data_IF_487495594294
#
_entry.id   IF_487495594294
#
_cell.length_a   1.000
_cell.length_b   1.000
_cell.length_c   1.000
_cell.angle_alpha   90.00
_cell.angle_beta   90.00
_cell.angle_gamma   90.00
#
_symmetry.space_group_name_H-M   'P 1'
#
loop_
_entity.id
_entity.type
_entity.pdbx_description
1 polymer ?
#
# COMPACT_ATOMS: atom_id res chain seq x y z
N UNK A 1 40.78 -3.32 1.11
CA UNK A 1 42.40 -3.36 1.28
C UNK A 1 43.26 -4.17 -0.11
N UNK A 2 43.79 -2.86 -0.09
CA UNK A 2 44.80 -2.90 -1.50
C UNK A 2 44.27 -2.08 -2.40
N UNK A 3 43.29 -0.89 -2.16
CA UNK A 3 42.75 -0.32 -3.62
C UNK A 3 42.10 -0.90 -4.66
N UNK A 4 42.04 -2.50 -4.24
CA UNK A 4 41.44 -3.12 -5.52
C UNK A 4 39.95 -3.14 -5.32
N UNK A 5 39.59 -2.15 -4.42
CA UNK A 5 38.26 -2.35 -4.65
C UNK A 5 38.02 -0.29 -5.57
N UNK A 6 39.05 0.27 -5.40
CA UNK A 6 39.26 1.42 -5.96
C UNK A 6 39.75 1.28 -7.60
N UNK A 7 40.11 0.03 -7.83
CA UNK A 7 40.14 -0.33 -9.47
C UNK A 7 39.60 -1.08 -10.00
N UNK A 8 38.46 -1.43 -9.12
CA UNK A 8 37.38 -2.41 -9.55
C UNK A 8 36.08 -0.97 -9.75
N UNK A 9 36.17 0.37 -9.15
CA UNK A 9 35.49 1.07 -9.07
C UNK A 9 35.43 2.14 -10.25
N UNK A 10 36.94 2.08 -10.38
CA UNK A 10 37.23 2.84 -12.21
C UNK A 10 36.94 2.19 -13.57
N UNK A 11 36.17 0.66 -13.28
CA UNK A 11 36.02 0.35 -13.89
C UNK A 11 34.51 -0.29 -14.57
N UNK A 12 33.86 0.11 -13.63
CA UNK A 12 32.28 0.08 -13.44
C UNK A 12 31.48 1.53 -14.29
N UNK A 13 31.16 1.45 -15.39
CA UNK A 13 30.51 2.45 -16.02
C UNK A 13 29.00 2.61 -14.91
N UNK A 14 29.33 4.43 -14.75
CA UNK A 14 28.45 4.84 -13.78
C UNK A 14 26.50 4.52 -14.15
N UNK A 15 26.30 3.09 -13.64
CA UNK A 15 24.67 2.91 -13.86
C UNK A 15 23.85 3.01 -12.88
N UNK A 16 22.56 3.58 -12.26
CA UNK A 16 21.57 3.49 -10.99
C UNK A 16 20.85 2.32 -11.18
N UNK A 17 20.61 1.55 -10.04
CA UNK A 17 19.57 0.51 -10.18
C UNK A 17 18.57 1.41 -9.75
N UNK A 18 17.65 0.73 -10.95
CA UNK A 18 16.11 0.93 -10.79
C UNK A 18 15.08 -0.07 -9.29
N UNK A 19 16.17 -0.23 -8.14
CA UNK A 19 15.46 -0.90 -7.06
C UNK A 19 14.71 -0.08 -6.29
N UNK A 20 14.62 1.20 -6.52
CA UNK A 20 13.81 2.30 -5.88
C UNK A 20 12.92 2.80 -6.73
N UNK A 21 12.63 2.71 -8.15
CA UNK A 21 11.81 3.12 -9.10
C UNK A 21 11.50 1.72 -9.78
N UNK A 22 10.56 2.38 -10.89
CA UNK A 22 10.27 1.65 -12.23
C UNK A 22 10.40 2.37 -13.64
N UNK A 23 11.17 1.64 -14.52
CA UNK A 23 10.75 2.19 -15.61
C UNK A 23 10.60 1.19 -16.47
N UNK A 24 9.38 1.51 -17.35
CA UNK A 24 8.77 0.34 -18.17
C UNK A 24 8.53 1.16 -19.87
N UNK A 25 9.05 0.62 -20.63
CA UNK A 25 8.34 0.77 -22.12
C UNK A 25 7.80 -0.40 -23.03
N UNK A 26 6.60 0.34 -23.98
CA UNK A 26 5.79 -0.85 -24.45
C UNK A 26 5.41 -0.26 -25.79
N UNK A 27 5.27 -1.34 -26.81
CA UNK A 27 4.76 -0.63 -28.02
C UNK A 27 4.04 -1.80 -28.75
N UNK A 28 2.74 -2.02 -28.73
CA UNK A 28 1.99 -2.97 -29.37
C UNK A 28 1.32 -2.45 -30.97
N UNK A 29 1.76 -3.34 -31.60
CA UNK A 29 0.77 -3.30 -33.17
C UNK A 29 0.33 -4.63 -33.23
N UNK A 30 -0.43 -4.03 -34.09
CA UNK A 30 -1.36 -5.47 -34.84
C UNK A 30 -0.28 -7.02 -35.12
N UNK A 31 0.82 -6.77 -35.40
CA UNK A 31 1.77 -7.98 -36.48
C UNK A 31 3.06 -7.95 -35.21
N UNK A 32 3.28 -7.07 -34.21
CA UNK A 32 4.52 -7.30 -33.00
C UNK A 32 4.15 -6.21 -32.03
N UNK A 33 4.71 -7.00 -31.19
CA UNK A 33 4.46 -6.15 -30.09
C UNK A 33 6.37 -6.41 -29.37
N UNK A 34 6.14 -4.98 -28.30
CA UNK A 34 8.06 -5.40 -27.79
C UNK A 34 7.74 -4.32 -26.26
N UNK A 35 8.21 -4.93 -25.20
CA UNK A 35 8.66 -4.74 -23.98
C UNK A 35 10.11 -4.34 -24.23
N UNK A 36 10.27 -3.15 -23.35
CA UNK A 36 11.31 -2.75 -22.54
C UNK A 36 11.60 -2.74 -21.25
N UNK A 37 12.17 -3.42 -20.61
CA UNK A 37 12.22 -3.33 -18.85
C UNK A 37 13.46 -3.37 -18.46
N UNK A 38 13.99 -2.21 -18.18
CA UNK A 38 15.67 -2.08 -17.62
C UNK A 38 15.62 -2.61 -15.90
N UNK A 39 16.20 -3.17 -15.85
CA UNK A 39 16.78 -2.63 -14.04
C UNK A 39 17.88 -1.67 -13.75
N UNK A 40 18.69 -1.37 -14.54
CA UNK A 40 19.21 0.23 -13.99
C UNK A 40 19.83 1.14 -15.21
N UNK A 41 19.43 2.57 -14.88
CA UNK A 41 19.75 3.40 -16.15
C UNK A 41 21.22 4.56 -16.03
N UNK A 42 21.31 4.95 -17.47
CA UNK A 42 22.95 5.61 -17.28
C UNK A 42 22.45 6.80 -17.90
N UNK A 43 23.06 7.56 -17.94
CA UNK A 43 22.86 9.19 -18.85
C UNK A 43 24.44 8.74 -20.36
N UNK A 44 24.00 9.14 -20.70
CA UNK A 44 24.48 9.41 -22.26
C UNK A 44 26.49 9.51 -21.98
N UNK A 45 26.71 10.69 -21.30
CA UNK A 45 27.90 11.25 -20.64
C UNK A 45 28.14 9.79 -19.75
N UNK A 46 28.09 9.17 -19.35
CA UNK A 46 28.82 8.00 -18.77
C UNK A 46 28.86 6.76 -19.13
N UNK A 47 28.45 6.49 -20.45
CA UNK A 47 28.77 5.73 -21.63
C UNK A 47 29.51 6.04 -22.46
N UNK A 48 30.57 4.49 -22.82
CA UNK A 48 31.50 4.63 -24.01
C UNK A 48 30.23 5.13 -25.32
N UNK A 49 30.09 5.92 -25.81
CA UNK A 49 29.53 6.12 -27.27
C UNK A 49 30.24 4.89 -28.23
N UNK A 50 31.10 4.80 -28.26
CA UNK A 50 31.38 3.77 -29.21
C UNK A 50 31.15 2.31 -28.94
N UNK A 51 30.15 1.94 -28.12
CA UNK A 51 29.46 0.62 -27.88
C UNK A 51 28.03 0.75 -28.67
N UNK A 52 27.49 2.03 -28.72
CA UNK A 52 26.25 2.49 -28.86
C UNK A 52 26.32 2.23 -30.65
N UNK A 53 25.72 1.67 -30.89
CA UNK A 53 24.59 1.31 -32.52
C UNK A 53 23.63 2.01 -32.72
N UNK A 54 23.83 2.99 -33.88
CA UNK A 54 23.21 3.99 -33.56
C UNK A 54 21.82 3.73 -35.18
N UNK A 55 20.71 4.10 -34.80
CA UNK A 55 19.53 3.35 -35.17
C UNK A 55 19.45 3.91 -36.78
N UNK A 56 19.48 5.64 -36.84
CA UNK A 56 20.14 6.10 -37.66
C UNK A 56 21.07 6.13 -38.62
N UNK A 57 22.06 5.03 -38.13
CA UNK A 57 23.44 5.68 -38.05
C UNK A 57 24.30 6.81 -37.79
N UNK A 58 23.80 7.80 -37.31
CA UNK A 58 23.91 9.11 -36.51
C UNK A 58 24.47 9.26 -35.11
N UNK A 59 25.70 9.29 -35.24
CA UNK A 59 26.24 9.69 -33.69
C UNK A 59 25.96 10.80 -33.00
N UNK A 60 25.24 10.73 -31.89
CA UNK A 60 24.47 11.96 -31.04
C UNK A 60 25.91 12.38 -29.77
N UNK A 61 25.65 13.36 -29.20
CA UNK A 61 26.71 13.56 -27.95
C UNK A 61 25.37 13.88 -27.20
N UNK A 62 23.93 14.23 -27.55
CA UNK A 62 22.94 13.97 -26.14
C UNK A 62 21.37 13.27 -27.03
N UNK A 63 21.02 12.97 -25.48
CA UNK A 63 19.48 12.82 -26.11
C UNK A 63 18.07 13.49 -26.13
N UNK A 64 17.97 13.47 -27.20
CA UNK A 64 16.25 14.60 -27.38
C UNK A 64 15.49 14.20 -25.99
N UNK A 65 14.79 14.62 -25.62
CA UNK A 65 13.24 14.54 -24.53
C UNK A 65 12.88 13.28 -24.78
N UNK A 66 12.66 12.54 -25.74
CA UNK A 66 11.58 11.09 -25.58
C UNK A 66 12.30 10.00 -26.37
N UNK A 67 13.69 10.58 -26.28
CA UNK A 67 15.09 9.40 -26.98
C UNK A 67 16.07 8.26 -25.89
N UNK A 68 15.83 7.41 -26.10
CA UNK A 68 15.77 6.54 -25.70
C UNK A 68 17.38 5.68 -25.97
N UNK A 69 18.65 5.18 -25.29
CA UNK A 69 19.25 4.03 -26.18
C UNK A 69 18.68 3.12 -25.19
N UNK A 70 18.82 1.44 -25.72
CA UNK A 70 18.63 0.08 -24.63
C UNK A 70 19.79 -0.81 -24.93
N UNK A 71 20.10 -1.69 -23.51
CA UNK A 71 21.27 -2.55 -24.13
C UNK A 71 20.38 -3.46 -24.55
N UNK A 72 20.30 -4.16 -25.25
CA UNK A 72 19.74 -5.57 -26.26
C UNK A 72 18.81 -6.39 -25.36
N UNK A 73 19.63 -6.73 -24.22
CA UNK A 73 18.99 -7.82 -23.50
C UNK A 73 17.70 -7.14 -21.93
N UNK A 74 17.48 -6.10 -21.69
CA UNK A 74 16.04 -5.53 -21.37
C UNK A 74 15.32 -5.17 -22.50
N UNK A 75 15.17 -5.84 -23.71
CA UNK A 75 14.54 -5.81 -24.54
C UNK A 75 13.72 -7.15 -24.76
N UNK A 76 12.21 -7.32 -24.99
CA UNK A 76 11.56 -8.39 -24.64
C UNK A 76 10.44 -8.29 -26.26
N UNK A 77 10.51 -9.31 -27.35
CA UNK A 77 9.52 -9.39 -28.50
C UNK A 77 8.54 -10.28 -28.28
N UNK A 78 7.82 -9.93 -28.65
CA UNK A 78 6.27 -11.19 -28.97
C UNK A 78 5.39 -11.10 -29.92
N UNK A 79 5.02 -11.96 -30.77
CA UNK A 79 4.24 -11.95 -31.72
C UNK A 79 2.53 -12.72 -31.62
N UNK A 80 1.70 -12.10 -31.83
CA UNK A 80 0.17 -12.73 -31.88
C UNK A 80 0.14 -13.62 -32.79
N UNK A 81 0.81 -14.09 -34.08
CA UNK A 81 0.17 -14.70 -34.77
C UNK A 81 1.16 -16.46 -34.85
N UNK A 82 1.56 -16.88 -33.64
CA UNK A 82 1.58 -18.17 -33.49
C UNK A 82 2.65 -19.17 -34.39
N UNK A 83 3.07 -18.75 -35.62
CA UNK A 83 4.50 -19.31 -36.43
C UNK A 83 5.62 -18.19 -36.63
N UNK A 84 6.27 -17.71 -35.81
CA UNK A 84 8.08 -18.09 -35.54
C UNK A 84 8.35 -17.76 -34.35
N UNK A 85 8.92 -18.96 -33.96
CA UNK A 85 9.80 -19.34 -32.69
C UNK A 85 8.69 -18.54 -31.55
N UNK A 86 8.19 -18.78 -31.10
CA UNK A 86 7.92 -18.29 -29.78
C UNK A 86 9.04 -18.88 -28.44
N UNK A 87 10.08 -17.86 -28.61
CA UNK A 87 10.99 -17.43 -27.49
C UNK A 87 10.84 -16.48 -27.37
N UNK A 88 10.31 -16.54 -25.73
CA UNK A 88 10.77 -15.26 -25.16
C UNK A 88 12.29 -15.01 -24.88
N UNK A 89 12.95 -13.90 -25.70
CA UNK A 89 14.28 -13.62 -26.21
C UNK A 89 14.64 -13.20 -24.90
N UNK A 90 14.96 -14.15 -23.68
CA UNK A 90 15.39 -14.01 -22.59
C UNK A 90 16.85 -13.13 -22.80
N UNK A 91 17.57 -12.13 -22.24
CA UNK A 91 18.94 -11.84 -22.58
C UNK A 91 19.51 -12.98 -22.93
N UNK A 92 19.58 -14.61 -23.54
CA UNK A 92 21.05 -15.07 -23.84
C UNK A 92 20.19 -15.43 -25.76
N UNK A 93 19.07 -15.54 -25.86
CA UNK A 93 19.34 -15.97 -27.60
C UNK A 93 19.92 -15.29 -28.45
N UNK A 94 21.03 -15.84 -29.48
CA UNK A 94 21.52 -15.28 -30.52
C UNK A 94 20.82 -15.07 -31.34
N UNK A 95 19.45 -15.21 -31.58
CA UNK A 95 18.82 -15.77 -33.10
C UNK A 95 18.52 -14.13 -33.55
N UNK A 96 18.58 -13.31 -32.65
CA UNK A 96 18.53 -11.90 -33.32
C UNK A 96 19.37 -10.85 -33.76
N UNK A 97 19.53 -11.57 -35.34
CA UNK A 97 20.64 -10.82 -35.97
C UNK A 97 20.86 -9.50 -36.63
N UNK A 98 19.24 -8.61 -36.54
CA UNK A 98 19.37 -7.25 -36.62
C UNK A 98 18.94 -6.77 -35.86
N UNK A 99 19.02 -6.33 -34.96
CA UNK A 99 18.34 -5.13 -34.10
C UNK A 99 17.79 -3.60 -34.28
N UNK A 100 19.05 -2.94 -35.65
CA UNK A 100 18.54 -2.41 -36.44
C UNK A 100 17.13 -2.14 -37.24
N UNK A 101 17.03 -3.31 -37.65
CA UNK A 101 15.54 -3.22 -38.71
C UNK A 101 14.64 -3.05 -37.76
N UNK A 102 14.63 -4.12 -36.27
CA UNK A 102 13.81 -3.97 -35.32
C UNK A 102 13.40 -2.70 -34.77
N UNK A 103 14.62 -1.68 -34.58
CA UNK A 103 14.09 -0.56 -33.95
C UNK A 103 13.61 0.29 -34.35
N UNK A 104 14.17 0.37 -36.08
CA UNK A 104 13.51 1.17 -36.80
C UNK A 104 12.01 0.93 -37.10
N UNK A 105 11.14 -0.06 -37.57
CA UNK A 105 9.57 -0.06 -37.76
C UNK A 105 9.35 -0.10 -36.37
N UNK A 106 9.42 0.44 -35.27
CA UNK A 106 8.86 0.43 -33.95
C UNK A 106 8.58 2.37 -34.18
N UNK A 107 7.39 2.83 -34.67
CA UNK A 107 7.10 3.95 -34.68
C UNK A 107 6.86 4.74 -33.72
N UNK A 108 6.32 4.42 -32.41
CA UNK A 108 6.63 4.90 -30.63
C UNK A 108 6.31 4.02 -30.23
N UNK A 109 6.98 4.29 -28.63
CA UNK A 109 6.59 3.73 -27.49
C UNK A 109 5.99 4.13 -26.31
N UNK A 110 5.08 4.12 -25.63
CA UNK A 110 4.30 4.46 -24.31
C UNK A 110 5.53 4.29 -23.13
N UNK A 111 5.77 4.95 -22.38
CA UNK A 111 6.55 4.68 -20.80
C UNK A 111 5.63 4.86 -20.26
N UNK A 112 6.18 4.19 -18.92
CA UNK A 112 5.86 3.99 -17.40
C UNK A 112 6.59 4.28 -16.70
N UNK A 113 7.31 5.20 -15.75
CA UNK A 113 8.17 5.55 -15.13
C UNK A 113 7.78 6.44 -13.82
N UNK A 114 7.94 5.66 -12.69
CA UNK A 114 7.83 5.75 -11.54
C UNK A 114 8.72 5.36 -10.42
N UNK A 115 8.69 6.77 -8.63
CA UNK A 115 9.57 6.21 -8.14
C UNK A 115 8.71 5.61 -6.66
N UNK A 116 8.89 4.53 -6.16
CA UNK A 116 8.19 3.74 -4.96
C UNK A 116 8.19 4.56 -3.76
N UNK A 117 9.02 5.50 -4.05
CA UNK A 117 9.40 6.21 -2.14
C UNK A 117 9.19 8.21 -2.06
N UNK A 118 9.19 8.15 -3.61
CA UNK A 118 8.99 9.78 -4.29
C UNK A 118 7.16 9.78 -3.97
N UNK A 119 6.50 10.60 -3.80
CA UNK A 119 5.53 10.56 -4.03
C UNK A 119 4.86 11.26 -5.12
N UNK A 120 6.01 11.77 -5.86
CA UNK A 120 5.24 12.28 -7.03
C UNK A 120 4.70 11.44 -8.08
N UNK A 121 4.29 12.21 -9.28
CA UNK A 121 2.69 11.41 -9.89
C UNK A 121 3.64 10.54 -10.69
N UNK A 122 2.89 9.27 -11.00
CA UNK A 122 3.81 8.22 -11.99
C UNK A 122 3.60 9.20 -13.16
N UNK A 123 5.03 9.17 -14.03
CA UNK A 123 4.98 9.42 -15.82
C UNK A 123 4.11 8.40 -16.46
N UNK A 124 2.96 8.69 -17.22
CA UNK A 124 2.81 7.83 -18.33
C UNK A 124 2.68 8.96 -19.26
N UNK A 125 3.51 8.76 -20.95
CA UNK A 125 4.06 9.32 -21.95
C UNK A 125 3.93 8.22 -22.94
N UNK A 126 3.43 9.14 -24.36
CA UNK A 126 3.84 8.11 -25.91
C UNK A 126 4.61 8.88 -26.38
N UNK A 127 4.63 8.19 -27.73
CA UNK A 127 6.24 8.93 -28.55
C UNK A 127 7.21 8.68 -28.44
N UNK A 128 7.81 8.07 -27.27
CA UNK A 128 9.05 7.64 -27.05
C UNK A 128 9.38 6.71 -28.03
N UNK A 129 10.90 7.08 -28.16
CA UNK A 129 11.98 6.14 -29.53
C UNK A 129 13.31 5.90 -29.07
N UNK A 130 13.29 4.35 -29.43
CA UNK A 130 14.94 3.89 -29.53
C UNK A 130 15.61 3.84 -30.59
N UNK A 131 16.67 5.36 -30.49
CA UNK A 131 17.68 5.81 -31.35
C UNK A 131 19.08 5.10 -31.28
N UNK A 132 19.39 4.11 -30.21
CA UNK A 132 20.54 3.17 -30.55
C UNK A 132 20.38 2.25 -29.60
N UNK A 133 21.05 1.20 -29.50
CA UNK A 133 21.13 -0.10 -28.85
C UNK A 133 22.50 -0.52 -28.90
N UNK A 134 22.70 -1.34 -27.26
CA UNK A 134 23.79 -1.42 -26.88
C UNK A 134 23.57 -3.03 -27.36
N UNK A 135 24.49 -4.07 -28.14
CA UNK A 135 24.26 -5.14 -28.46
C UNK A 135 24.75 -6.11 -26.91
N UNK A 136 24.26 -6.66 -26.24
CA UNK A 136 24.74 -7.40 -25.35
C UNK A 136 25.93 -8.30 -25.77
N UNK A 137 26.25 -8.40 -26.56
CA UNK A 137 27.92 -9.11 -26.94
C UNK A 137 29.03 -8.01 -26.62
N UNK A 138 28.68 -7.01 -26.61
CA UNK A 138 29.43 -6.12 -26.21
C UNK A 138 29.95 -5.43 -25.23
N UNK A 139 28.77 -5.57 -24.49
CA UNK A 139 28.31 -5.10 -22.81
C UNK A 139 29.41 -6.00 -22.19
N UNK A 140 30.19 -5.40 -20.96
CA UNK A 140 30.75 -5.97 -20.00
C UNK A 140 29.87 -6.52 -18.72
N UNK A 141 29.50 -7.03 -18.03
CA UNK A 141 28.86 -7.58 -16.55
C UNK A 141 27.92 -6.06 -16.16
N UNK A 142 28.41 -5.05 -16.60
CA UNK A 142 28.27 -3.49 -15.47
C UNK A 142 27.12 -2.93 -16.64
N UNK A 143 26.30 -3.40 -17.75
CA UNK A 143 25.71 -2.41 -18.37
C UNK A 143 24.63 -3.68 -18.93
N UNK A 144 24.37 -4.82 -18.24
CA UNK A 144 23.26 -5.66 -18.25
C UNK A 144 22.01 -5.35 -17.67
N UNK A 145 20.79 -5.06 -18.65
CA UNK A 145 19.39 -4.54 -18.68
C UNK A 145 19.61 -3.15 -18.08
N UNK A 146 20.17 -2.43 -18.67
CA UNK A 146 20.49 -0.82 -18.77
C UNK A 146 19.86 0.31 -19.80
N UNK A 147 19.26 0.71 -19.56
CA UNK A 147 18.25 1.70 -20.51
C UNK A 147 19.18 3.48 -20.15
N UNK A 148 19.95 4.10 -21.04
CA UNK A 148 20.42 5.28 -21.42
C UNK A 148 19.26 6.23 -21.36
N UNK A 149 18.62 6.97 -20.51
CA UNK A 149 17.82 8.03 -20.45
C UNK A 149 18.03 9.71 -20.38
N UNK A 150 17.28 10.29 -21.41
CA UNK A 150 17.84 11.73 -21.43
C UNK A 150 17.54 12.30 -19.62
N UNK A 151 18.50 13.41 -19.26
CA UNK A 151 19.00 14.06 -18.37
C UNK A 151 17.68 14.20 -17.03
N UNK A 152 16.43 14.93 -17.59
CA UNK A 152 15.26 14.77 -16.68
C UNK A 152 14.77 13.55 -16.36
N UNK A 153 14.90 12.49 -17.08
CA UNK A 153 13.94 11.31 -16.52
C UNK A 153 15.02 10.83 -15.91
N UNK A 154 16.58 11.08 -16.37
CA UNK A 154 17.74 10.10 -15.16
C UNK A 154 17.56 10.97 -13.39
N UNK A 155 17.13 12.12 -14.16
CA UNK A 155 17.23 12.95 -12.30
C UNK A 155 15.80 12.53 -11.68
N UNK A 156 14.67 12.13 -12.51
CA UNK A 156 13.39 12.14 -11.65
C UNK A 156 13.34 10.11 -11.37
N UNK A 157 14.13 9.69 -11.63
CA UNK A 157 14.13 8.19 -11.94
C UNK A 157 15.35 7.46 -11.02
N UNK A 158 16.43 8.19 -10.75
CA UNK A 158 17.70 8.13 -10.10
C UNK A 158 17.63 9.10 -8.79
N UNK A 159 17.15 8.12 -7.65
CA UNK A 159 17.30 8.83 -6.19
C UNK A 159 18.76 9.22 -6.08
N UNK A 160 19.30 10.74 -5.77
CA UNK A 160 20.34 11.07 -5.68
C UNK A 160 20.90 10.92 -4.40
N UNK A 161 21.49 9.78 -4.26
CA UNK A 161 22.44 9.10 -2.97
C UNK A 161 23.50 8.25 -3.66
N UNK A 162 24.80 9.19 -3.69
CA UNK A 162 25.91 8.87 -3.58
C UNK A 162 26.46 7.80 -2.57
N UNK A 163 25.63 6.75 -2.65
CA UNK A 163 25.32 5.73 -1.83
C UNK A 163 26.57 4.97 -2.26
N UNK A 164 28.17 4.70 -1.59
CA UNK A 164 29.25 4.35 -2.07
C UNK A 164 28.97 2.54 -1.90
N UNK A 165 27.88 2.34 -1.23
CA UNK A 165 27.17 0.64 -0.87
C UNK A 165 25.48 0.81 -1.18
N UNK A 166 25.35 -0.20 -1.79
CA UNK A 166 23.95 -0.82 -2.13
C UNK A 166 23.15 -1.75 -0.99
N UNK A 167 23.96 -2.07 -0.13
CA UNK A 167 23.70 -2.84 0.97
C UNK A 167 24.82 -3.35 1.98
N UNK A 168 24.72 -3.12 2.97
CA UNK A 168 25.76 -3.92 4.17
C UNK A 168 24.71 -4.65 4.92
N UNK A 169 26.21 -5.76 5.19
CA UNK A 169 25.52 -7.01 5.77
C UNK A 169 26.02 -6.80 7.03
N UNK A 170 25.73 -7.04 8.87
CA UNK A 170 26.02 -6.98 9.71
C UNK A 170 25.03 -8.02 10.65
N UNK A 171 26.34 -8.15 11.72
CA UNK A 171 25.72 -9.09 12.63
C UNK A 171 23.87 -8.46 13.32
N UNK A 172 22.60 -9.26 13.75
CA UNK A 172 21.61 -9.18 14.37
C UNK A 172 21.69 -8.31 15.65
N UNK A 173 21.66 -7.82 16.21
CA UNK A 173 21.76 -7.24 17.71
C UNK A 173 21.09 -7.93 18.27
N UNK A 174 21.48 -8.27 19.38
CA UNK A 174 20.51 -9.69 20.60
C UNK A 174 20.11 -8.48 21.88
N UNK A 175 20.32 -7.32 21.76
CA UNK A 175 19.56 -6.48 23.28
C UNK A 175 18.26 -5.55 22.05
N UNK A 176 17.23 -5.50 22.78
CA UNK A 176 16.00 -4.79 22.30
C UNK A 176 16.07 -3.51 22.24
N UNK A 177 16.94 -3.02 23.16
CA UNK A 177 17.05 -1.38 22.77
C UNK A 177 17.92 -1.22 21.41
N UNK A 178 19.04 -1.76 21.05
CA UNK A 178 19.85 -2.00 19.89
C UNK A 178 19.03 -1.82 19.04
N UNK A 179 18.35 -3.16 18.93
CA UNK A 179 17.38 -3.77 18.33
C UNK A 179 16.32 -2.24 17.62
N UNK A 180 15.25 -1.87 18.52
CA UNK A 180 14.91 -0.87 18.20
C UNK A 180 15.43 0.63 17.60
N UNK A 181 16.80 1.04 18.07
CA UNK A 181 17.58 1.85 17.49
C UNK A 181 17.79 1.20 16.24
N UNK A 182 18.41 0.20 16.08
CA UNK A 182 18.87 -0.08 14.44
C UNK A 182 16.89 -0.29 13.37
N UNK A 183 16.52 -0.52 14.08
CA UNK A 183 15.07 -0.86 13.11
C UNK A 183 15.01 0.96 12.73
N UNK A 184 14.49 1.94 14.06
CA UNK A 184 14.23 3.19 13.59
C UNK A 184 15.25 3.72 13.17
N UNK A 185 16.40 3.60 12.88
CA UNK A 185 17.61 4.23 11.64
C UNK A 185 16.97 3.59 10.27
N UNK A 186 16.80 2.06 10.53
CA UNK A 186 16.30 1.75 9.33
C UNK A 186 15.22 2.27 8.29
N UNK A 187 14.07 2.89 9.07
CA UNK A 187 12.77 3.18 9.04
C UNK A 187 12.61 5.06 9.36
N UNK A 188 13.53 5.65 9.73
CA UNK A 188 13.82 7.23 9.23
C UNK A 188 14.40 7.57 7.89
N UNK A 189 13.90 8.41 6.93
CA UNK A 189 14.01 8.90 6.06
C UNK A 189 14.81 10.47 6.71
N UNK A 190 16.62 10.18 6.39
CA UNK A 190 17.65 11.22 6.60
C UNK A 190 17.93 11.46 4.73
N UNK A 191 17.84 12.60 4.64
CA UNK A 191 18.47 13.07 3.16
C UNK A 191 17.87 12.20 2.35
N UNK A 192 16.50 12.22 2.06
CA UNK A 192 15.91 10.84 1.08
C UNK A 192 16.06 9.97 1.05
N UNK A 193 17.60 9.46 1.47
CA UNK A 193 17.62 8.11 1.48
C UNK A 193 16.87 7.26 3.07
N UNK A 194 16.47 6.12 2.16
CA UNK A 194 15.70 4.92 3.32
C UNK A 194 16.57 3.69 3.46
N UNK A 195 17.13 3.69 4.40
CA UNK A 195 17.89 1.79 4.15
C UNK A 195 17.06 0.76 4.91
N UNK A 196 16.38 0.28 3.93
CA UNK A 196 15.65 -1.17 3.72
C UNK A 196 16.10 -2.20 4.92
N UNK A 197 15.54 -2.77 5.91
CA UNK A 197 16.41 -3.82 6.05
C UNK A 197 15.77 -5.16 5.87
N UNK A 198 16.41 -6.02 4.99
CA UNK A 198 16.34 -7.27 4.25
C UNK A 198 16.55 -8.07 5.14
N UNK A 199 15.87 -8.84 5.70
CA UNK A 199 15.74 -9.84 6.63
C UNK A 199 14.07 -10.98 6.37
N UNK A 200 14.79 -12.31 6.87
CA UNK A 200 13.28 -13.10 6.32
C UNK A 200 12.64 -12.59 7.55
N UNK A 201 12.69 -12.10 8.89
CA UNK A 201 11.06 -11.47 9.45
C UNK A 201 10.76 -10.00 9.37
N UNK A 202 11.62 -9.44 8.14
CA UNK A 202 11.44 -7.87 7.32
C UNK A 202 10.15 -8.22 6.53
N UNK A 203 10.47 -9.21 5.20
CA UNK A 203 9.70 -9.50 4.55
C UNK A 203 7.87 -10.50 5.30
N UNK A 204 8.20 -11.05 6.16
CA UNK A 204 7.49 -11.65 7.00
C UNK A 204 6.13 -10.59 7.70
N UNK A 205 7.18 -9.78 8.59
CA UNK A 205 6.29 -8.30 9.40
C UNK A 205 5.31 -7.58 8.17
N UNK A 206 6.29 -6.92 7.15
CA UNK A 206 5.46 -5.93 6.00
C UNK A 206 4.35 -7.15 5.31
N UNK A 207 4.45 -8.00 4.90
CA UNK A 207 3.41 -9.22 4.57
C UNK A 207 2.16 -8.86 5.55
N UNK A 208 2.47 -9.26 6.89
CA UNK A 208 1.79 -9.44 7.98
C UNK A 208 0.78 -7.60 7.68
N UNK A 209 1.34 -7.23 8.26
CA UNK A 209 1.24 -5.84 8.19
C UNK A 209 0.30 -5.21 7.28
N UNK A 210 0.18 -5.23 6.23
CA UNK A 210 -0.69 -4.81 4.86
C UNK A 210 -1.61 -5.96 4.83
N UNK A 211 -1.99 -7.61 5.50
CA UNK A 211 -2.76 -8.17 5.37
C UNK A 211 -3.84 -7.90 6.94
N UNK A 212 -3.05 -7.33 8.02
CA UNK A 212 -3.68 -6.50 9.25
C UNK A 212 -4.08 -5.09 8.77
N UNK A 213 -3.65 -4.41 8.06
CA UNK A 213 -3.95 -3.11 7.53
C UNK A 213 -5.40 -3.11 6.77
N UNK A 214 -5.48 -4.43 5.68
CA UNK A 214 -6.39 -4.40 5.24
C UNK A 214 -7.76 -5.25 6.13
N UNK A 215 -7.18 -6.05 6.45
CA UNK A 215 -8.34 -6.91 7.42
C UNK A 215 -9.19 -5.81 8.66
N UNK A 216 -8.41 -4.98 9.02
CA UNK A 216 -8.81 -3.65 9.77
C UNK A 216 -9.82 -2.44 9.53
N UNK A 217 -9.81 -2.46 8.37
CA UNK A 217 -10.20 -1.68 7.57
C UNK A 217 -11.47 -2.47 6.51
N UNK A 218 -11.73 -3.53 6.58
CA UNK A 218 -12.81 -4.77 6.20
C UNK A 218 -13.55 -4.22 8.25
N UNK A 219 -12.83 -4.96 9.14
CA UNK A 219 -13.78 -5.05 10.31
C UNK A 219 -13.97 -3.83 10.56
N UNK A 220 -13.70 -2.36 10.70
CA UNK A 220 -13.83 -1.07 10.84
C UNK A 220 -15.33 -0.87 9.92
N UNK A 221 -15.75 -1.54 8.91
CA UNK A 221 -16.81 -1.08 8.01
C UNK A 221 -17.69 -1.69 8.21
N UNK A 222 -17.68 -3.14 8.28
CA UNK A 222 -18.46 -4.71 9.07
C UNK A 222 -18.63 -3.91 10.71
N UNK A 223 -18.15 -3.51 11.35
CA UNK A 223 -18.11 -2.56 13.00
C UNK A 223 -19.38 -1.39 13.06
N UNK A 224 -18.81 -0.86 12.11
CA UNK A 224 -19.97 0.07 11.80
C UNK A 224 -21.31 -0.14 11.84
N UNK A 225 -21.62 -0.95 10.42
CA UNK A 225 -22.98 -1.68 10.13
C UNK A 225 -23.15 -2.33 11.07
N UNK A 226 -22.63 -3.56 12.10
CA UNK A 226 -23.35 -3.88 13.45
C UNK A 226 -23.46 -2.81 14.04
N UNK A 227 -22.92 -1.74 14.53
CA UNK A 227 -23.27 -0.58 15.36
C UNK A 227 -24.51 -0.30 15.18
N UNK A 228 -24.69 0.33 14.10
CA UNK A 228 -26.04 0.99 13.31
C UNK A 228 -27.17 0.22 13.27
N UNK A 229 -26.75 -1.37 12.78
CA UNK A 229 -27.82 -2.39 13.40
C UNK A 229 -28.34 -2.68 14.53
N UNK A 230 -27.64 -2.53 15.44
CA UNK A 230 -27.51 -2.37 17.44
C UNK A 230 -28.36 -1.45 17.44
N UNK A 231 -28.09 0.04 17.15
CA UNK A 231 -28.79 1.10 17.75
C UNK A 231 -30.12 0.62 16.66
N UNK A 232 -30.62 0.11 15.46
CA UNK A 232 -31.69 0.29 15.26
C UNK A 232 -32.77 -0.96 16.38
N UNK A 233 -32.20 -1.96 16.68
CA UNK A 233 -32.77 -3.14 16.86
C UNK A 233 -33.43 -2.45 18.88
N UNK A 234 -32.12 -1.43 19.63
CA UNK A 234 -32.27 -1.10 20.39
C UNK A 234 -33.14 -0.11 20.55
N UNK A 235 -33.29 0.52 19.16
CA UNK A 235 -34.77 1.86 19.22
C UNK A 235 -35.74 0.94 19.11
N UNK A 236 -36.02 -0.31 18.61
CA UNK A 236 -37.10 -0.78 18.24
C UNK A 236 -37.79 -1.55 19.37
N UNK A 237 -36.73 -1.61 20.23
CA UNK A 237 -36.95 -2.67 21.74
C UNK A 237 -37.34 -1.54 23.09
N UNK A 238 -36.98 0.03 22.75
CA UNK A 238 -37.21 1.01 23.53
C UNK A 238 -38.45 1.27 22.85
N UNK A 239 -38.86 1.41 21.17
CA UNK A 239 -40.27 1.70 21.13
C UNK A 239 -41.21 0.98 21.87
N UNK A 240 -41.37 -0.31 21.71
CA UNK A 240 -41.76 -1.11 22.17
C UNK A 240 -42.34 -1.70 23.41
N UNK A 241 -41.02 -0.92 24.14
CA UNK A 241 -41.45 -0.99 25.74
C UNK A 241 -42.44 -0.01 26.09
N UNK A 242 -42.10 1.04 25.72
CA UNK A 242 -42.84 2.47 25.79
C UNK A 242 -44.26 1.73 25.68
N UNK A 243 -44.27 1.41 24.00
CA UNK A 243 -45.87 1.18 23.72
C UNK A 243 -46.57 0.07 25.08
N UNK A 244 -46.22 -0.56 25.30
CA UNK A 244 -46.75 -1.45 26.61
C UNK A 244 -46.68 -0.84 28.06
N UNK A 245 -45.87 -0.24 28.34
CA UNK A 245 -45.92 1.27 29.34
C UNK A 245 -47.03 2.47 29.03
N UNK A 246 -47.36 2.55 27.80
CA UNK A 246 -48.28 4.05 27.76
C UNK A 246 -49.47 4.21 28.48
N UNK A 247 -50.31 3.54 29.59
CA UNK A 247 -51.12 3.46 30.35
C UNK A 247 -50.14 4.32 31.51
N UNK A 248 -49.08 3.83 32.02
CA UNK A 248 -48.93 3.95 33.24
C UNK A 248 -48.08 5.32 32.76
N UNK A 249 -47.21 5.76 31.98
CA UNK A 249 -46.56 7.02 31.31
C UNK A 249 -48.00 8.24 31.66
N UNK A 250 -49.19 7.64 30.44
CA UNK A 250 -50.56 8.48 31.15
C UNK A 250 -50.83 8.97 32.56
N UNK A 251 -50.82 8.03 33.63
CA UNK A 251 -51.02 8.35 34.86
C UNK A 251 -49.95 9.07 35.15
N UNK A 252 -48.77 9.31 34.55
CA UNK A 252 -47.83 9.49 35.07
C UNK A 252 -47.68 11.03 35.60
N UNK A 253 -48.09 11.16 33.88
CA UNK A 253 -48.37 12.74 33.57
C UNK A 253 -49.83 13.32 33.70
N UNK A 254 -50.59 12.47 34.39
CA UNK A 254 -51.91 12.83 34.84
C UNK A 254 -51.49 13.62 36.21
N UNK A 255 -50.44 13.28 36.89
CA UNK A 255 -49.39 13.51 38.24
C UNK A 255 -49.23 14.94 38.19
N UNK A 256 -48.76 15.10 36.91
CA UNK A 256 -47.71 16.07 36.61
C UNK A 256 -46.60 16.10 36.03
N UNK A 257 -46.69 14.75 35.69
CA UNK A 257 -44.70 14.49 35.23
C UNK A 257 -44.48 15.23 33.63
N UNK A 258 -43.23 16.38 33.72
CA UNK A 258 -42.93 16.70 32.54
C UNK A 258 -42.57 15.88 31.57
N UNK A 259 -42.74 16.19 29.97
CA UNK A 259 -42.14 14.98 29.40
C UNK A 259 -40.08 14.52 29.11
N UNK A 260 -39.73 15.33 29.32
CA UNK A 260 -38.27 15.31 30.29
C UNK A 260 -37.91 14.04 31.00
N UNK A 261 -38.95 14.16 32.43
CA UNK A 261 -38.92 12.66 33.09
C UNK A 261 -39.16 11.88 32.67
N UNK A 262 -40.08 11.60 32.06
CA UNK A 262 -40.53 10.43 30.94
C UNK A 262 -39.02 10.12 29.84
N UNK A 263 -38.43 10.91 29.39
CA UNK A 263 -37.53 11.16 28.92
C UNK A 263 -36.16 9.97 29.82
N UNK A 264 -36.20 10.64 30.88
CA UNK A 264 -35.16 10.40 31.91
C UNK A 264 -35.06 8.85 32.21
N UNK A 265 -36.58 8.40 32.20
CA UNK A 265 -36.21 7.23 32.83
C UNK A 265 -36.10 6.48 31.79
N UNK A 266 -36.56 6.56 30.78
CA UNK A 266 -36.27 5.27 29.81
C UNK A 266 -34.96 5.51 28.96
N UNK A 267 -34.24 6.82 29.70
CA UNK A 267 -32.81 6.82 28.99
C UNK A 267 -31.89 6.16 30.20
N UNK A 268 -32.03 6.51 31.03
CA UNK A 268 -31.94 5.82 32.31
C UNK A 268 -31.90 3.99 31.97
N UNK A 269 -32.55 3.52 32.17
CA UNK A 269 -32.66 1.71 31.60
C UNK A 269 -32.07 1.69 30.60
N UNK A 270 -32.21 2.40 29.08
CA UNK A 270 -30.59 2.64 27.96
C UNK A 270 -29.66 2.35 28.52
N UNK A 271 -29.61 2.70 29.50
CA UNK A 271 -28.21 3.55 30.03
C UNK A 271 -27.62 1.75 30.66
N UNK A 272 -28.51 1.66 31.47
CA UNK A 272 -27.92 0.84 32.57
C UNK A 272 -27.86 -0.87 31.26
N UNK A 273 -28.92 -0.86 30.18
CA UNK A 273 -28.66 -2.22 29.33
C UNK A 273 -28.00 -2.24 28.67
N UNK A 274 -26.77 -0.48 28.71
CA UNK A 274 -25.53 -0.61 27.78
C UNK A 274 -24.63 -0.55 28.57
N UNK A 275 -24.74 0.08 29.99
CA UNK A 275 -23.48 -0.76 30.99
C UNK A 275 -23.27 -1.96 31.40
N UNK A 276 -24.29 -2.57 30.92
CA UNK A 276 -24.39 -3.97 31.21
C UNK A 276 -23.59 -4.72 30.07
N UNK A 277 -24.22 -4.60 28.82
CA UNK A 277 -23.30 -4.95 27.45
C UNK A 277 -22.02 -5.00 27.50
N UNK A 278 -21.15 -3.41 27.78
CA UNK A 278 -20.18 -2.74 27.98
C UNK A 278 -19.43 -3.94 28.66
N UNK A 279 -20.17 -4.13 29.96
CA UNK A 279 -19.27 -4.95 30.63
C UNK A 279 -18.99 -6.64 29.90
N UNK A 280 -19.87 -7.22 29.75
CA UNK A 280 -19.92 -8.49 28.79
C UNK A 280 -19.32 -8.72 28.08
N UNK A 281 -19.79 -7.64 26.91
CA UNK A 281 -18.54 -7.38 25.78
C UNK A 281 -17.28 -7.44 25.97
N UNK A 282 -16.71 -6.57 26.94
CA UNK A 282 -15.29 -5.87 27.06
C UNK A 282 -14.54 -7.50 27.79
N UNK A 283 -15.44 -8.58 28.67
CA UNK A 283 -15.27 -9.77 28.92
C UNK A 283 -14.70 -10.12 28.18
N UNK A 284 -15.69 -10.69 27.23
CA UNK A 284 -15.97 -11.33 26.02
C UNK A 284 -14.72 -11.32 25.35
N UNK A 285 -14.51 -9.46 24.25
CA UNK A 285 -13.33 -9.60 23.68
C UNK A 285 -11.70 -9.33 24.24
N UNK A 286 -11.73 -9.46 26.03
CA UNK A 286 -10.33 -9.67 26.42
C UNK A 286 -10.13 -11.46 26.42
N UNK A 287 -11.09 -12.39 26.39
CA UNK A 287 -10.98 -13.52 25.78
C UNK A 287 -10.58 -14.08 25.08
N UNK A 288 -11.04 -13.81 23.55
CA UNK A 288 -11.30 -13.79 22.72
C UNK A 288 -9.89 -13.55 22.25
N UNK A 289 -9.40 -12.49 22.75
CA UNK A 289 -7.95 -11.91 22.39
C UNK A 289 -6.85 -12.80 22.90
N UNK A 290 -7.27 -13.16 23.98
CA UNK A 290 -6.12 -14.09 24.40
C UNK A 290 -6.26 -15.41 23.75
N UNK A 291 -7.39 -15.91 23.23
CA UNK A 291 -7.52 -16.80 22.39
C UNK A 291 -7.00 -17.39 21.42
N UNK A 292 -6.73 -15.93 20.60
CA UNK A 292 -6.46 -15.73 19.31
C UNK A 292 -5.43 -15.42 19.50
N UNK A 293 -4.14 -14.69 20.36
CA UNK A 293 -2.65 -14.44 20.65
C UNK A 293 -2.57 -15.93 21.45
N UNK A 294 -2.59 -17.18 21.50
CA UNK A 294 -2.62 -18.27 22.12
C UNK A 294 -2.48 -19.21 20.81
N UNK A 295 -3.34 -19.33 19.97
CA UNK A 295 -3.65 -19.54 18.57
C UNK A 295 -2.23 -19.10 17.58
N UNK A 296 -2.15 -18.20 17.59
CA UNK A 296 -1.25 -17.28 16.78
C UNK A 296 0.17 -17.63 17.30
N UNK A 297 0.59 -17.52 18.37
CA UNK A 297 1.95 -18.07 19.64
C UNK A 297 1.91 -19.32 19.05
N UNK A 298 1.13 -20.32 19.05
CA UNK A 298 1.11 -21.61 18.77
C UNK A 298 1.94 -22.34 17.36
N UNK A 299 0.56 -21.63 16.38
CA UNK A 299 0.84 -22.04 15.29
C UNK A 299 1.66 -21.51 14.15
N UNK A 300 1.73 -20.02 14.20
CA UNK A 300 2.70 -19.40 13.49
C UNK A 300 4.13 -19.09 14.13
N UNK A 301 4.52 -19.26 15.06
CA UNK A 301 5.84 -19.37 15.96
C UNK A 301 5.93 -18.17 16.41
N UNK A 302 5.38 -16.93 16.08
CA UNK A 302 5.05 -15.21 16.12
C UNK A 302 5.59 -15.37 18.05
N UNK A 303 6.19 -15.36 18.41
CA UNK A 303 7.04 -15.04 19.97
C UNK A 303 5.88 -13.36 20.48
N UNK A 304 5.92 -12.22 19.37
CA UNK A 304 5.41 -11.29 19.59
C UNK A 304 3.56 -11.11 19.65
N UNK A 305 3.06 -10.34 20.79
CA UNK A 305 1.81 -9.94 20.71
C UNK A 305 0.96 -9.33 19.90
N UNK A 306 0.16 -9.80 19.02
CA UNK A 306 -0.28 -9.31 17.60
C UNK A 306 -1.28 -8.46 18.04
N UNK A 307 -2.35 -8.81 18.92
CA UNK A 307 -3.66 -8.47 19.51
C UNK A 307 -2.96 -7.84 20.64
N UNK A 308 -3.38 -6.60 20.86
CA UNK A 308 -2.81 -5.43 22.21
C UNK A 308 -4.67 -4.79 22.59
N UNK A 309 -4.94 -5.70 23.60
CA UNK A 309 -6.52 -5.58 24.09
C UNK A 309 -6.04 -4.55 25.68
N UNK A 310 -5.75 -3.15 25.32
CA UNK A 310 -5.05 -2.23 26.58
C UNK A 310 -6.49 -1.25 26.98
N UNK A 311 -5.50 0.12 28.05
CA UNK A 311 -7.14 0.83 28.14
C UNK A 311 -7.52 1.71 27.09
N UNK A 312 -6.87 2.20 26.67
CA UNK A 312 -7.55 2.78 25.11
C UNK A 312 -8.21 1.83 24.40
N UNK A 313 -8.43 0.30 24.06
CA UNK A 313 -9.26 0.09 23.50
C UNK A 313 -10.64 -0.33 24.33
N UNK A 314 -10.21 -0.60 25.43
CA UNK A 314 -11.55 -0.43 26.83
C UNK A 314 -12.46 0.78 26.65
N UNK A 315 -11.74 1.90 26.75
CA UNK A 315 -12.31 3.58 26.71
C UNK A 315 -13.38 3.57 25.42
N UNK A 316 -12.61 2.89 24.91
CA UNK A 316 -13.20 3.20 22.96
C UNK A 316 -14.35 2.37 23.00
N UNK A 317 -14.47 1.39 23.72
CA UNK A 317 -15.80 0.44 23.83
C UNK A 317 -16.54 0.93 24.60
N UNK A 318 -16.50 1.70 25.23
CA UNK A 318 -17.24 2.40 26.66
C UNK A 318 -17.94 3.34 25.63
N UNK A 319 -17.02 4.15 24.76
CA UNK A 319 -17.87 5.43 24.53
C UNK A 319 -18.76 4.90 23.63
N UNK A 320 -18.61 4.08 22.53
CA UNK A 320 -19.29 3.24 21.57
C UNK A 320 -20.55 3.20 22.10
N UNK A 321 -20.27 2.40 23.65
CA UNK A 321 -21.67 1.68 23.66
C UNK A 321 -22.54 3.02 24.88
N UNK A 322 -22.26 3.95 25.00
CA UNK A 322 -22.71 5.39 25.42
C UNK A 322 -23.62 6.21 23.70
N UNK A 323 -22.95 5.96 22.75
CA UNK A 323 -23.19 6.55 21.92
C UNK A 323 -24.24 6.00 20.94
N UNK A 324 -23.94 4.52 20.85
CA UNK A 324 -25.30 3.60 20.13
C UNK A 324 -26.25 3.34 21.79
N UNK A 325 -26.34 3.37 22.70
CA UNK A 325 -27.62 3.46 23.57
C UNK A 325 -28.28 5.16 23.63
N UNK A 326 -27.39 6.39 23.33
CA UNK A 326 -27.95 7.47 23.21
C UNK A 326 -28.59 7.94 21.92
N UNK A 327 -28.17 7.13 20.91
CA UNK A 327 -29.13 7.34 19.41
C UNK A 327 -30.05 6.50 19.23
N UNK A 328 -29.60 5.38 19.90
CA UNK A 328 -31.32 4.55 20.02
C UNK A 328 -32.45 5.05 21.11
N UNK A 329 -32.20 5.08 21.73
CA UNK A 329 -32.99 6.05 23.14
C UNK A 329 -33.67 7.42 22.47
N UNK A 330 -32.48 8.45 21.67
CA UNK A 330 -33.12 9.84 21.32
C UNK A 330 -35.03 9.80 20.26
N UNK A 331 -34.08 9.07 19.09
CA UNK A 331 -35.60 9.01 18.16
C UNK A 331 -36.93 8.43 18.89
N UNK A 332 -37.11 7.44 19.59
CA UNK A 332 -38.18 6.65 20.08
C UNK A 332 -39.25 7.77 20.83
N UNK A 333 -37.72 7.93 22.03
CA UNK A 333 -38.11 9.10 23.17
C UNK A 333 -38.71 9.89 22.65
N UNK A 334 -37.90 10.81 22.13
CA UNK A 334 -38.71 12.13 21.05
C UNK A 334 -40.10 11.89 20.47
N UNK A 335 -40.43 11.34 19.91
CA UNK A 335 -41.10 11.06 19.13
C UNK A 335 -42.75 10.68 19.47
N UNK A 336 -42.66 10.45 21.03
CA UNK A 336 -43.43 10.05 22.13
C UNK A 336 -43.88 11.34 23.47
N UNK A 337 -42.47 11.86 23.66
CA UNK A 337 -42.13 12.93 24.38
C UNK A 337 -43.69 14.29 23.79
N UNK A 338 -43.29 14.01 22.52
CA UNK A 338 -43.95 14.94 21.55
C UNK A 338 -45.44 14.90 21.77
N UNK A 339 -46.29 13.69 21.60
CA UNK A 339 -47.80 13.69 21.49
C UNK A 339 -48.39 13.77 22.78
N UNK A 340 -49.61 14.67 22.25
CA UNK A 340 -50.48 15.37 23.28
C UNK A 340 -50.79 14.25 24.67
N UNK A 341 -51.38 14.55 25.57
CA UNK A 341 -51.42 13.44 26.16
C UNK A 341 -53.22 13.03 26.26
N UNK A 342 -53.91 13.54 25.47
CA UNK A 342 -55.18 13.47 25.39
C UNK A 342 -55.63 12.01 24.37
N UNK A 343 -54.50 11.95 23.50
CA UNK A 343 -54.25 11.02 22.45
C UNK A 343 -54.33 9.87 22.98
N UNK A 344 -52.92 9.64 24.19
CA UNK A 344 -53.18 8.11 24.72
C UNK A 344 -54.17 7.68 25.60
N UNK A 345 -55.12 8.47 25.80
CA UNK A 345 -56.27 7.93 26.69
C UNK A 345 -57.80 7.07 25.93
N UNK A 346 -57.64 8.19 24.27
CA UNK A 346 -58.51 7.40 23.38
C UNK A 346 -58.57 5.82 22.75
N UNK A 347 -57.23 5.95 22.86
CA UNK A 347 -56.67 4.29 21.91
C UNK A 347 -56.99 4.62 20.77
N UNK A 348 -56.65 5.64 20.03
CA UNK A 348 -56.27 6.17 18.55
C UNK A 348 -54.81 6.27 18.27
#
# INVERSE_FOLDING_TARGET
GDGYVDSLIAQLPNTVSLSSSSLYLSSYDETRSMDVDPYHIARLSDIDKSLITWVDGVARDTLGDKEIVVTTDCVYLWSQDGEWNGTITYSNDTSVTDWTEIFSNVESLNISAYSYYDNDEPLFDDGWRIVGYIDKAKVDTNLITTAIVPEYLYNKLATDSDGVYEFAVGPMPKAHDELMDFVSYCYNEDDDTRYTLQNAVTYELDTIHSVLETLSTVFLYIGIGFAAFAALMLANFIATSIAYKKQEIGILRAIGSRSNDVFRIFFSESFIIAMINFVISAIATLSVTLIINSYIRDKLGVLITVLNFGVRQVALLFALSIVVATLASFLPVKKIASKRPIDAIRGR
#
